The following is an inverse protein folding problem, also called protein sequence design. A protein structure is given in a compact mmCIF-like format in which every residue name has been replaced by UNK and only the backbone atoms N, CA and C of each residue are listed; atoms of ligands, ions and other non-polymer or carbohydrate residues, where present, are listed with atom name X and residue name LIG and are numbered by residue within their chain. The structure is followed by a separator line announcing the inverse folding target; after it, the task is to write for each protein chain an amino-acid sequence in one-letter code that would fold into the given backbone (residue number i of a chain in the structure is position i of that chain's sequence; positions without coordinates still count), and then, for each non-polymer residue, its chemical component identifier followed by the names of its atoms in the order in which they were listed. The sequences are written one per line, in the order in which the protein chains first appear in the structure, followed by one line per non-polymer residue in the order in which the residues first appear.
data_IF_991917933361
#
_entry.id   IF_991917933361
#
_cell.length_a   1.000
_cell.length_b   1.000
_cell.length_c   1.000
_cell.angle_alpha   90.00
_cell.angle_beta   90.00
_cell.angle_gamma   90.00
#
_symmetry.space_group_name_H-M   'P 1'
#
loop_
_entity.id
_entity.type
_entity.pdbx_description
1 polymer ?
#
# COMPACT_ATOMS: atom_id res chain seq x y z
N UNK A 1 9.87 16.72 11.71
CA UNK A 1 10.83 17.82 11.55
C UNK A 1 11.73 17.08 10.73
N UNK A 2 11.34 17.45 9.16
CA UNK A 2 12.29 16.82 8.05
C UNK A 2 13.73 16.77 8.32
N UNK A 3 14.56 16.33 8.16
CA UNK A 3 15.76 16.35 8.85
C UNK A 3 16.99 16.58 7.97
N UNK A 4 16.82 17.18 6.79
CA UNK A 4 17.51 17.81 5.20
C UNK A 4 17.67 16.88 4.58
N UNK A 5 17.18 15.91 4.76
CA UNK A 5 17.66 14.67 3.99
C UNK A 5 17.06 14.50 2.30
N UNK A 6 17.44 14.60 1.22
CA UNK A 6 16.82 14.81 0.31
C UNK A 6 16.16 13.21 -0.17
N UNK A 7 14.94 13.05 -0.36
CA UNK A 7 15.06 11.76 -0.28
C UNK A 7 14.14 11.89 -2.01
N UNK A 8 14.80 10.80 -2.96
CA UNK A 8 14.04 10.71 -4.52
C UNK A 8 13.51 9.27 -4.21
N UNK A 9 12.56 8.79 -4.32
CA UNK A 9 11.86 7.65 -5.01
C UNK A 9 11.06 7.69 -6.18
N UNK A 10 11.47 6.63 -6.63
CA UNK A 10 10.71 6.21 -7.98
C UNK A 10 9.47 5.65 -8.13
N UNK A 11 8.38 6.41 -8.85
CA UNK A 11 7.23 5.30 -8.66
C UNK A 11 6.47 5.01 -10.28
N UNK A 12 6.05 3.58 -10.27
CA UNK A 12 5.77 3.05 -11.34
C UNK A 12 4.08 3.39 -11.27
N UNK A 13 3.24 4.06 -11.95
CA UNK A 13 2.00 4.32 -12.01
C UNK A 13 1.22 3.32 -13.47
N UNK A 14 0.37 2.48 -12.92
CA UNK A 14 -0.19 2.30 -13.69
C UNK A 14 -1.78 2.31 -13.77
N UNK A 15 -2.57 3.19 -14.78
CA UNK A 15 -3.72 3.82 -14.67
C UNK A 15 -4.82 3.02 -15.48
N UNK A 16 -5.96 2.31 -15.04
CA UNK A 16 -6.82 1.80 -16.13
C UNK A 16 -8.27 1.92 -15.32
N UNK A 17 -8.66 3.12 -16.91
CA UNK A 17 -10.08 3.48 -16.32
C UNK A 17 -11.36 2.24 -16.90
N UNK A 18 -11.63 2.09 -15.45
CA UNK A 18 -12.46 0.47 -15.07
C UNK A 18 -13.17 0.44 -16.76
N UNK A 19 -14.29 1.42 -16.65
CA UNK A 19 -15.42 1.62 -17.95
C UNK A 19 -15.25 2.33 -19.14
N UNK A 20 -13.86 2.62 -19.30
CA UNK A 20 -13.72 3.29 -20.55
C UNK A 20 -12.54 3.03 -21.26
N UNK A 21 -12.34 1.62 -20.65
CA UNK A 21 -11.50 0.76 -21.56
C UNK A 21 -11.72 -0.06 -22.08
N UNK A 22 -11.31 -0.48 -22.89
CA UNK A 22 -12.04 -2.34 -23.95
C UNK A 22 -11.53 -3.59 -22.56
N UNK A 23 -12.22 -4.44 -22.24
CA UNK A 23 -11.43 -5.67 -21.59
C UNK A 23 -9.95 -5.62 -22.30
N UNK A 24 -9.87 -6.04 -23.52
CA UNK A 24 -8.81 -6.50 -24.20
C UNK A 24 -7.98 -5.35 -24.26
N UNK A 25 -8.18 -4.26 -23.81
CA UNK A 25 -6.78 -3.32 -23.52
C UNK A 25 -7.00 -3.36 -22.01
N UNK A 26 -7.34 -3.82 -21.28
CA UNK A 26 -7.13 -3.94 -19.59
C UNK A 26 -6.20 -5.10 -19.75
N UNK A 27 -6.93 -6.23 -20.13
CA UNK A 27 -5.98 -7.53 -20.15
C UNK A 27 -4.58 -7.37 -20.55
N UNK A 28 -4.23 -6.75 -22.21
CA UNK A 28 -2.87 -6.74 -22.43
C UNK A 28 -2.09 -5.50 -21.28
N UNK A 29 -2.53 -4.66 -21.02
CA UNK A 29 -1.92 -3.66 -20.37
C UNK A 29 -1.19 -4.27 -19.26
N UNK A 30 -2.13 -5.29 -18.54
CA UNK A 30 -1.93 -5.70 -16.97
C UNK A 30 -0.83 -6.92 -17.48
N UNK A 31 -0.97 -7.81 -18.50
CA UNK A 31 -0.04 -8.79 -18.86
C UNK A 31 1.19 -8.27 -19.58
N UNK A 32 0.93 -7.56 -19.93
CA UNK A 32 2.64 -6.42 -20.10
C UNK A 32 3.17 -5.86 -19.41
N UNK A 33 2.66 -5.44 -18.44
CA UNK A 33 3.29 -4.84 -17.25
C UNK A 33 4.38 -5.38 -16.55
N UNK A 34 4.15 -6.54 -16.22
CA UNK A 34 5.74 -7.46 -15.88
C UNK A 34 6.81 -7.51 -16.66
N UNK A 35 6.63 -7.59 -18.12
CA UNK A 35 7.73 -7.62 -19.11
C UNK A 35 8.39 -6.25 -19.18
N UNK A 36 7.59 -5.36 -18.93
CA UNK A 36 7.87 -3.77 -19.12
C UNK A 36 8.63 -3.51 -18.17
N UNK A 37 8.32 -3.88 -17.15
CA UNK A 37 9.00 -3.59 -16.00
C UNK A 37 10.61 -4.12 -15.46
N UNK A 38 10.74 -5.32 -15.93
CA UNK A 38 11.61 -5.90 -16.04
C UNK A 38 12.83 -5.64 -17.17
N UNK A 39 12.47 -5.18 -18.10
CA UNK A 39 12.79 -4.52 -19.15
C UNK A 39 13.49 -3.40 -18.86
N UNK A 40 12.88 -2.32 -18.40
CA UNK A 40 12.97 -0.84 -18.01
C UNK A 40 14.50 -1.18 -16.91
N UNK A 41 14.00 -2.48 -15.59
CA UNK A 41 14.95 -2.77 -14.56
C UNK A 41 16.20 -2.91 -15.42
N UNK A 42 16.21 -4.23 -16.35
CA UNK A 42 17.19 -4.69 -16.71
C UNK A 42 18.24 -3.64 -17.81
N UNK A 43 17.40 -2.86 -19.14
CA UNK A 43 18.53 -2.14 -19.92
C UNK A 43 18.44 -0.62 -19.21
N UNK A 44 17.73 -0.17 -18.49
CA UNK A 44 17.93 1.16 -18.19
C UNK A 44 18.31 1.80 -16.96
N UNK A 45 18.24 -0.11 -16.08
CA UNK A 45 18.95 0.44 -14.51
C UNK A 45 17.68 0.90 -13.79
N UNK A 46 16.78 1.65 -14.26
CA UNK A 46 15.50 1.81 -13.22
C UNK A 46 15.26 1.13 -12.20
N UNK A 47 15.07 1.42 -10.98
CA UNK A 47 14.75 0.77 -9.44
C UNK A 47 13.65 1.53 -9.56
N UNK A 48 12.22 0.77 -8.95
CA UNK A 48 10.94 0.89 -8.79
C UNK A 48 11.28 0.36 -7.35
N UNK A 49 10.66 2.10 -6.49
CA UNK A 49 10.45 1.55 -4.93
C UNK A 49 9.31 1.70 -4.53
N UNK A 50 8.03 1.94 -5.39
CA UNK A 50 6.68 1.74 -5.12
C UNK A 50 5.91 1.45 -6.98
N UNK A 51 5.07 0.75 -6.74
CA UNK A 51 4.05 0.08 -7.74
C UNK A 51 2.77 0.42 -7.61
N UNK A 52 2.13 0.92 -8.53
CA UNK A 52 0.90 1.57 -7.68
C UNK A 52 -0.13 0.77 -8.93
N UNK A 53 -1.46 1.05 -9.13
CA UNK A 53 -2.62 0.30 -9.93
C UNK A 53 -3.52 0.79 -9.51
N UNK A 54 -3.75 2.15 -9.91
CA UNK A 54 -5.56 2.65 -9.84
C UNK A 54 -6.25 2.59 -11.28
N UNK A 55 -7.50 2.77 -10.55
CA UNK A 55 -8.75 3.22 -12.25
C UNK A 55 -8.54 4.82 -12.55
N UNK A 56 -7.99 5.91 -11.78
CA UNK A 56 -7.98 7.17 -11.82
C UNK A 56 -6.98 7.69 -11.19
N UNK A 57 -6.93 8.92 -11.57
CA UNK A 57 -5.76 9.81 -11.06
C UNK A 57 -6.39 10.79 -9.67
N UNK A 58 -7.92 10.69 -9.60
CA UNK A 58 -8.01 11.38 -8.44
C UNK A 58 -7.20 10.77 -7.28
N UNK A 59 -7.33 9.71 -7.10
CA UNK A 59 -6.29 9.32 -5.93
C UNK A 59 -4.83 9.63 -5.30
N UNK A 60 -4.08 9.85 -6.79
CA UNK A 60 -2.49 10.08 -6.73
C UNK A 60 -2.54 11.45 -5.89
N UNK A 61 -2.96 12.14 -5.21
CA UNK A 61 -3.10 13.12 -4.56
C UNK A 61 -1.16 13.38 -3.98
N UNK A 62 -0.71 14.56 -4.04
CA UNK A 62 0.43 15.10 -3.49
C UNK A 62 0.73 14.74 -2.33
N UNK A 63 -0.33 15.05 -1.23
CA UNK A 63 -0.44 14.46 -0.04
C UNK A 63 -0.41 12.85 -0.07
N UNK A 64 -1.23 12.48 -0.64
CA UNK A 64 -1.08 10.42 -0.84
C UNK A 64 0.25 10.04 -0.69
N UNK A 65 1.14 10.65 -1.89
CA UNK A 65 2.33 10.39 -2.16
C UNK A 65 3.52 10.45 -0.96
N UNK A 66 3.43 11.77 -0.65
CA UNK A 66 4.03 12.03 0.45
C UNK A 66 3.87 11.05 1.66
N UNK A 67 2.59 10.65 2.24
CA UNK A 67 2.32 10.10 3.26
C UNK A 67 3.08 8.80 2.97
N UNK A 68 3.39 8.11 1.52
CA UNK A 68 3.63 6.65 1.10
C UNK A 68 5.37 7.19 1.81
N UNK A 69 5.86 8.14 0.86
CA UNK A 69 7.26 8.96 1.17
C UNK A 69 7.98 8.74 2.72
N UNK A 70 6.82 9.42 3.14
CA UNK A 70 7.13 9.51 5.19
C UNK A 70 5.69 8.89 5.64
N UNK A 71 6.10 7.82 6.11
CA UNK A 71 4.70 6.60 6.97
C UNK A 71 5.16 7.34 8.06
N UNK A 72 3.82 8.17 8.58
CA UNK A 72 3.79 8.70 9.94
C UNK A 72 3.89 7.77 11.02
N UNK A 73 4.36 7.87 11.90
CA UNK A 73 4.71 7.09 13.29
C UNK A 73 3.56 6.29 13.75
N UNK A 74 3.01 4.93 13.13
CA UNK A 74 1.84 4.85 13.73
C UNK A 74 1.62 5.05 14.85
N UNK A 75 0.60 5.53 15.20
CA UNK A 75 -0.10 5.71 17.40
C UNK A 75 -0.03 4.09 18.02
N UNK A 76 0.63 4.28 18.73
CA UNK A 76 0.59 2.88 19.23
C UNK A 76 -0.89 2.11 19.76
N UNK A 77 -1.43 1.66 18.73
CA UNK A 77 -3.11 1.29 19.39
C UNK A 77 -3.51 1.14 20.41
N UNK A 78 -4.14 2.22 21.16
CA UNK A 78 -4.63 2.09 22.77
C UNK A 78 -5.23 0.38 23.14
N UNK A 79 -4.09 -0.25 23.41
CA UNK A 79 -4.96 -1.28 23.65
C UNK A 79 -5.97 -1.11 25.26
N UNK A 80 -7.52 -1.45 24.13
CA UNK A 80 -8.59 -1.61 25.58
C UNK A 80 -8.01 -2.38 26.71
N UNK A 81 -8.22 -2.01 27.65
CA UNK A 81 -7.82 -2.53 29.16
C UNK A 81 -9.35 -3.08 29.43
N UNK A 82 -9.47 -4.58 29.10
CA UNK A 82 -10.78 -5.08 29.15
C UNK A 82 -10.62 -4.63 31.08
N UNK A 83 -12.37 -4.50 30.69
CA UNK A 83 -12.95 -3.72 32.64
C UNK A 83 -12.66 -4.93 33.42
N UNK A 84 -12.51 -5.13 34.87
CA UNK A 84 -12.74 -6.43 35.77
C UNK A 84 -13.59 -7.04 35.65
N UNK A 85 -13.37 -8.54 35.02
CA UNK A 85 -14.66 -9.23 35.16
C UNK A 85 -15.57 -9.17 36.85
N UNK A 86 -17.38 -9.36 36.90
CA UNK A 86 -17.91 -9.39 37.69
C UNK A 86 -17.55 -10.50 38.80
N UNK A 87 -16.86 -10.03 40.30
CA UNK A 87 -16.51 -11.05 41.09
C UNK A 87 -17.84 -11.85 41.69
N UNK A 88 -17.44 -13.33 40.95
CA UNK A 88 -17.91 -14.32 40.93
C UNK A 88 -18.14 -15.60 40.18
N UNK A 89 -17.57 -15.38 39.13
CA UNK A 89 -17.58 -16.27 38.38
C UNK A 89 -16.59 -17.26 38.71
N UNK A 90 -17.59 -18.67 38.63
CA UNK A 90 -17.13 -19.57 39.35
C UNK A 90 -15.55 -20.63 38.50
N UNK A 91 -14.65 -21.30 39.04
CA UNK A 91 -14.06 -21.78 38.29
C UNK A 91 -14.88 -22.61 36.59
N UNK A 92 -14.11 -22.93 35.66
CA UNK A 92 -14.27 -23.76 34.99
C UNK A 92 -13.93 -24.73 35.58
N UNK A 93 -14.32 -26.16 35.70
CA UNK A 93 -13.71 -27.07 35.98
C UNK A 93 -12.81 -27.95 35.01
N UNK A 94 -11.87 -28.34 35.54
CA UNK A 94 -10.72 -29.24 35.42
C UNK A 94 -11.21 -30.48 34.27
N UNK A 95 -10.65 -30.48 32.69
CA UNK A 95 -10.95 -31.61 31.68
C UNK A 95 -9.21 -32.17 32.40
N UNK A 96 -9.53 -33.64 32.06
CA UNK A 96 -8.49 -34.40 32.62
C UNK A 96 -7.97 -34.58 31.07
#
# INVERSE_FOLDING_TARGET
MFEGQEHSATFFIHTISGYQSSVKSRMLYSSCKAALLTQLEHDYGITFDHRFETDGTDELTSEYLMDILYPKQQEKQLVFQKPQGPMGRRPRTHIH
#
